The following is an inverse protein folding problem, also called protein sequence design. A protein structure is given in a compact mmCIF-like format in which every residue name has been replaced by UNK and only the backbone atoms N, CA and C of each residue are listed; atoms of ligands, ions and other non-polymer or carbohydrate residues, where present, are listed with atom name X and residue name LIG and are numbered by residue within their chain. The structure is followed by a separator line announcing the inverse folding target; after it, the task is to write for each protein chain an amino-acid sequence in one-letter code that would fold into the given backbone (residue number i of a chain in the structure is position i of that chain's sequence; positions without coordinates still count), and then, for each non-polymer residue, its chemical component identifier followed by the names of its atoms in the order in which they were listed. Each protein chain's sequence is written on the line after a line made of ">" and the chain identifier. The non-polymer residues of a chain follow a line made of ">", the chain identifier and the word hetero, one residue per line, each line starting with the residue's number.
data_IF_713600067840
#
_entry.id   IF_713600067840
#
_cell.length_a   1.000
_cell.length_b   1.000
_cell.length_c   1.000
_cell.angle_alpha   90.00
_cell.angle_beta   90.00
_cell.angle_gamma   90.00
#
_symmetry.space_group_name_H-M   'P 1'
#
loop_
_entity.id
_entity.type
_entity.pdbx_description
1 polymer ?
#
# COMPACT_ATOMS: atom_id res chain seq x y z
N UNK A 1 -24.08 -2.93 56.14
CA UNK A 1 -22.96 -2.11 55.61
C UNK A 1 -22.71 -2.90 54.25
N UNK A 2 -23.06 -2.39 52.91
CA UNK A 2 -22.40 -3.13 51.85
C UNK A 2 -21.66 -2.44 51.20
N UNK A 3 -20.18 -2.82 51.27
CA UNK A 3 -19.04 -2.05 50.36
C UNK A 3 -17.94 -3.07 49.75
N UNK A 4 -18.76 -3.52 48.64
CA UNK A 4 -17.99 -4.39 48.00
C UNK A 4 -18.39 -4.28 46.25
N UNK A 5 -18.50 -2.43 45.94
CA UNK A 5 -18.29 -2.47 44.31
C UNK A 5 -17.50 -0.86 44.37
N UNK A 6 -15.97 -1.09 44.79
CA UNK A 6 -15.18 -0.50 44.22
C UNK A 6 -13.63 -1.02 43.69
N UNK A 7 -13.66 -2.29 43.89
CA UNK A 7 -12.40 -3.04 43.75
C UNK A 7 -12.63 -3.71 42.13
N UNK A 8 -14.10 -3.81 41.51
CA UNK A 8 -13.87 -4.85 40.65
C UNK A 8 -14.18 -4.07 39.16
N UNK A 9 -14.23 -2.75 39.61
CA UNK A 9 -14.63 -1.49 38.93
C UNK A 9 -13.07 -1.50 38.34
N UNK A 10 -11.94 -1.10 38.99
CA UNK A 10 -10.81 -0.70 38.82
C UNK A 10 -10.06 -1.65 38.38
N UNK A 11 -10.17 -3.25 38.74
CA UNK A 11 -9.77 -3.99 37.74
C UNK A 11 -10.42 -3.79 36.72
N UNK A 12 -11.17 -3.71 36.18
CA UNK A 12 -12.15 -3.75 34.60
C UNK A 12 -11.37 -3.08 34.08
N UNK A 13 -11.11 -1.28 34.75
CA UNK A 13 -10.96 -0.55 34.34
C UNK A 13 -9.02 -0.75 33.44
N UNK A 14 -8.48 -1.70 34.61
CA UNK A 14 -7.27 -1.82 34.40
C UNK A 14 -6.83 -2.69 33.16
N UNK A 15 -7.98 -4.02 33.43
CA UNK A 15 -7.51 -4.78 32.04
C UNK A 15 -7.64 -4.60 30.78
N UNK A 16 -9.00 -3.32 30.49
CA UNK A 16 -9.64 -2.62 29.35
C UNK A 16 -8.30 -1.54 29.07
N UNK A 17 -7.34 -1.05 29.81
CA UNK A 17 -6.37 -0.69 29.48
C UNK A 17 -5.28 -1.12 28.82
N UNK A 18 -4.81 -2.35 29.61
CA UNK A 18 -4.00 -3.25 29.61
C UNK A 18 -4.29 -3.55 27.63
N UNK A 19 -5.74 -4.17 27.21
CA UNK A 19 -6.14 -4.37 26.16
C UNK A 19 -5.95 -3.68 25.02
N UNK A 20 -6.21 -2.38 25.62
CA UNK A 20 -6.30 -1.20 24.36
C UNK A 20 -4.43 -0.94 24.28
N UNK A 21 -3.66 -0.82 25.25
CA UNK A 21 -2.15 -0.86 25.05
C UNK A 21 -2.10 -2.29 24.48
N UNK A 22 -2.28 -3.99 24.42
CA UNK A 22 -1.75 -4.36 23.73
C UNK A 22 -2.70 -4.31 22.26
N UNK A 23 -3.69 -3.80 21.93
CA UNK A 23 -4.26 -3.57 20.35
C UNK A 23 -3.09 -2.73 20.18
N UNK A 24 -2.86 -1.50 20.59
CA UNK A 24 -1.96 -0.66 20.11
C UNK A 24 -0.47 -0.90 19.81
N UNK A 25 -0.11 -1.80 20.68
CA UNK A 25 1.16 -2.44 19.93
C UNK A 25 1.20 -3.62 18.97
N UNK A 26 0.26 -4.34 18.91
CA UNK A 26 0.23 -5.32 17.90
C UNK A 26 0.10 -4.44 16.73
N UNK A 27 -1.03 -3.27 16.56
CA UNK A 27 -1.06 -2.10 15.20
C UNK A 27 0.22 -1.18 14.54
N UNK A 28 0.97 -1.02 15.82
CA UNK A 28 2.22 -0.99 15.46
C UNK A 28 3.70 -1.81 14.92
N UNK A 29 3.18 -2.64 15.25
CA UNK A 29 4.16 -3.91 14.78
C UNK A 29 3.80 -4.28 13.03
N UNK A 30 2.97 -4.61 12.83
CA UNK A 30 2.12 -4.44 11.75
C UNK A 30 2.74 -3.24 11.14
N UNK A 31 2.15 -2.18 11.17
CA UNK A 31 3.28 -0.88 10.33
C UNK A 31 4.51 -1.15 10.17
N UNK A 32 4.97 -1.29 11.08
CA UNK A 32 6.51 -1.44 11.25
C UNK A 32 6.91 -2.95 9.96
N UNK A 33 6.35 -3.90 9.79
CA UNK A 33 6.43 -4.88 8.82
C UNK A 33 6.12 -4.45 7.47
N UNK A 34 5.29 -3.46 7.34
CA UNK A 34 4.57 -3.01 5.90
C UNK A 34 5.59 -2.20 5.61
N UNK A 35 6.29 -1.33 6.61
CA UNK A 35 7.05 -0.41 5.91
C UNK A 35 8.58 -1.12 5.96
N UNK A 36 9.08 -2.34 6.85
CA UNK A 36 9.93 -2.83 6.03
C UNK A 36 9.88 -3.17 4.67
N UNK A 37 8.71 -4.36 4.78
CA UNK A 37 8.71 -4.71 3.38
C UNK A 37 8.33 -4.09 2.24
N UNK A 38 7.69 -2.89 2.23
CA UNK A 38 8.22 -1.51 1.16
C UNK A 38 9.31 -1.43 1.06
N UNK A 39 9.83 -0.77 1.76
CA UNK A 39 11.67 -0.80 1.62
C UNK A 39 12.11 -1.52 0.83
N UNK A 40 12.56 -2.84 1.66
CA UNK A 40 13.12 -4.38 0.74
C UNK A 40 12.57 -4.01 -1.05
N UNK A 41 11.30 -3.83 -1.10
CA UNK A 41 10.84 -3.78 -1.98
C UNK A 41 11.53 -2.70 -3.34
N UNK A 42 11.33 -1.77 -2.49
CA UNK A 42 11.91 -0.61 -3.27
C UNK A 42 13.51 -0.32 -3.40
N UNK A 43 14.00 -0.85 -2.39
CA UNK A 43 15.41 -0.97 -2.75
C UNK A 43 15.83 -1.91 -3.14
N UNK A 44 15.81 -3.80 -3.64
CA UNK A 44 15.61 -4.52 -4.32
C UNK A 44 15.11 -4.60 -5.52
N UNK A 45 13.87 -4.12 -5.54
CA UNK A 45 13.42 -4.27 -6.91
C UNK A 45 13.44 -3.34 -7.78
N UNK A 46 12.83 -1.81 -7.15
CA UNK A 46 12.43 -0.73 -8.05
C UNK A 46 13.64 -0.13 -8.26
N UNK A 47 14.91 -0.01 -7.20
CA UNK A 47 16.03 0.94 -7.80
C UNK A 47 16.74 -0.38 -8.44
N UNK A 48 16.27 -1.95 -9.00
CA UNK A 48 17.01 -2.07 -9.85
C UNK A 48 16.46 -2.74 -11.17
N UNK A 49 15.58 -1.49 -11.90
CA UNK A 49 14.54 -1.42 -12.37
C UNK A 49 13.55 -2.93 -12.72
N UNK A 50 13.22 -3.18 -11.87
CA UNK A 50 12.71 -4.70 -12.07
C UNK A 50 10.93 -4.02 -11.85
N UNK A 51 10.55 -3.66 -12.37
CA UNK A 51 9.51 -2.67 -12.45
C UNK A 51 8.19 -3.40 -12.19
N UNK A 52 7.57 -4.31 -13.08
CA UNK A 52 6.47 -5.33 -13.28
C UNK A 52 6.88 -5.51 -11.80
N UNK A 53 7.80 -6.56 -11.01
CA UNK A 53 8.20 -7.32 -9.98
C UNK A 53 7.60 -6.40 -8.87
N UNK A 54 7.92 -5.18 -8.97
CA UNK A 54 8.11 -4.22 -7.71
C UNK A 54 6.09 -3.89 -7.67
N UNK A 55 5.93 -3.60 -8.87
CA UNK A 55 3.99 -2.92 -9.49
C UNK A 55 3.19 -4.69 -8.25
N UNK A 56 4.10 -5.88 -9.03
CA UNK A 56 2.98 -7.21 -7.76
C UNK A 56 3.36 -6.77 -6.70
N UNK A 57 3.96 -6.66 -5.73
CA UNK A 57 4.54 -7.06 -4.63
C UNK A 57 4.08 -5.63 -3.84
N UNK A 58 3.76 -4.69 -4.55
CA UNK A 58 3.17 -3.45 -3.64
C UNK A 58 1.90 -3.57 -3.81
N UNK A 59 1.32 -3.77 -4.73
CA UNK A 59 -0.80 -4.03 -4.88
C UNK A 59 -0.65 -5.07 -3.70
N UNK A 60 0.21 -6.51 -4.00
CA UNK A 60 -0.13 -7.51 -2.79
C UNK A 60 0.04 -6.74 -1.36
N UNK A 61 0.46 -5.75 -1.31
CA UNK A 61 0.49 -5.05 -0.15
C UNK A 61 -0.75 -4.39 0.34
N UNK A 62 -1.20 -3.62 -0.88
CA UNK A 62 -2.62 -2.50 -0.58
C UNK A 62 -3.47 -3.85 0.15
N UNK A 63 -3.55 -5.03 -1.22
CA UNK A 63 -4.82 -6.00 -1.26
C UNK A 63 -5.13 -6.85 0.13
N UNK A 64 -3.63 -6.62 0.70
CA UNK A 64 -3.93 -7.26 2.01
C UNK A 64 -4.16 -6.63 3.02
N UNK A 65 -4.77 -5.43 2.81
CA UNK A 65 -4.77 -4.62 3.91
C UNK A 65 -3.65 -4.00 5.18
N UNK A 66 -2.78 -4.90 4.21
CA UNK A 66 -1.32 -4.60 5.63
C UNK A 66 -0.63 -3.32 4.98
N UNK A 67 -0.64 -2.45 4.59
CA UNK A 67 -0.12 -1.12 3.70
C UNK A 67 -0.70 0.14 5.22
N UNK A 68 -1.60 -0.57 5.80
CA UNK A 68 -2.12 0.83 6.85
C UNK A 68 -1.29 2.20 6.68
N UNK A 69 -0.75 2.93 7.39
CA UNK A 69 -0.40 4.34 7.26
C UNK A 69 0.48 4.79 6.00
N UNK A 70 0.79 3.91 5.05
CA UNK A 70 2.02 3.31 3.96
C UNK A 70 1.06 3.82 2.82
N UNK A 71 -0.30 3.32 3.03
CA UNK A 71 -1.06 2.82 1.63
C UNK A 71 -0.90 3.83 0.74
N UNK A 72 -0.79 5.25 0.52
CA UNK A 72 -0.79 6.05 -0.65
C UNK A 72 0.64 6.33 -0.57
N UNK A 73 1.92 6.06 0.00
CA UNK A 73 2.92 6.09 -0.34
C UNK A 73 3.16 4.25 -1.71
N UNK A 74 2.58 3.93 -1.38
CA UNK A 74 2.88 2.07 -1.91
C UNK A 74 1.93 2.21 -3.11
N UNK A 75 0.74 2.69 -3.21
CA UNK A 75 0.19 3.44 -4.17
C UNK A 75 0.68 3.93 -5.31
N UNK A 76 1.52 5.29 -5.12
CA UNK A 76 2.26 5.86 -6.03
C UNK A 76 3.31 5.51 -6.43
N UNK A 77 3.99 4.51 -5.43
CA UNK A 77 5.53 4.23 -6.07
C UNK A 77 4.82 2.96 -7.07
N UNK A 78 3.87 1.83 -6.78
CA UNK A 78 3.03 1.07 -7.58
C UNK A 78 2.66 1.50 -9.21
N UNK A 79 2.30 2.71 -8.83
CA UNK A 79 1.52 3.60 -9.82
C UNK A 79 2.81 4.17 -11.12
N UNK A 80 3.84 4.50 -10.06
CA UNK A 80 5.29 4.39 -10.94
C UNK A 80 5.89 3.52 -11.89
N UNK A 81 5.84 2.17 -10.84
CA UNK A 81 6.42 0.95 -11.47
C UNK A 81 5.94 0.85 -12.69
N UNK A 82 4.44 0.93 -12.59
CA UNK A 82 3.53 0.60 -13.97
C UNK A 82 3.62 1.28 -15.06
N UNK A 83 4.10 2.65 -14.97
CA UNK A 83 4.11 3.53 -15.91
C UNK A 83 5.24 3.03 -16.72
N UNK A 84 6.65 2.84 -15.41
CA UNK A 84 8.33 2.37 -16.37
C UNK A 84 7.67 1.50 -17.04
N UNK A 85 7.00 0.43 -16.86
CA UNK A 85 6.79 -1.31 -17.22
C UNK A 85 6.31 -0.64 -18.63
N UNK A 86 5.07 0.16 -18.85
CA UNK A 86 4.51 0.66 -20.05
C UNK A 86 5.45 1.47 -20.50
N UNK A 87 6.33 2.45 -20.35
CA UNK A 87 7.40 3.06 -21.40
C UNK A 87 8.41 2.19 -21.47
N UNK A 88 8.54 0.67 -21.26
CA UNK A 88 9.49 -0.06 -22.16
C UNK A 88 9.77 -0.12 -23.69
N UNK A 89 10.75 -0.04 -23.99
CA UNK A 89 10.81 0.06 -25.40
C UNK A 89 10.36 -0.90 -26.51
N UNK A 90 10.20 -1.75 -25.39
CA UNK A 90 9.91 -3.39 -26.01
C UNK A 90 8.64 -3.61 -26.39
N UNK A 91 7.80 -2.44 -25.31
CA UNK A 91 6.31 -2.57 -25.14
C UNK A 91 5.62 -2.59 -26.39
N UNK A 92 4.40 -3.50 -27.05
CA UNK A 92 3.86 -3.20 -27.80
C UNK A 92 2.42 -2.18 -26.95
N UNK A 93 1.48 -1.39 -28.24
CA UNK A 93 0.60 -0.51 -27.82
C UNK A 93 -0.35 -1.02 -26.78
N UNK A 94 -0.67 -2.30 -27.01
CA UNK A 94 -1.74 -2.78 -25.94
C UNK A 94 -0.82 -2.93 -24.37
N UNK A 95 0.00 -3.61 -24.65
CA UNK A 95 0.67 -3.88 -23.68
C UNK A 95 1.10 -2.41 -22.74
N UNK A 96 1.61 -1.65 -23.23
CA UNK A 96 1.65 0.12 -23.24
C UNK A 96 0.13 0.67 -21.94
N UNK A 97 -0.51 0.01 -23.17
CA UNK A 97 -2.37 0.98 -22.28
C UNK A 97 -2.71 0.15 -21.63
N UNK A 98 -2.55 -1.12 -20.84
CA UNK A 98 -2.61 -2.19 -20.01
C UNK A 98 -1.97 -1.40 -18.78
N UNK A 99 -0.76 -1.27 -19.09
CA UNK A 99 -0.18 -0.63 -17.53
C UNK A 99 -0.09 1.08 -17.66
N UNK A 100 -0.95 1.47 -18.80
CA UNK A 100 -0.96 3.19 -18.52
C UNK A 100 -2.41 2.68 -17.69
N UNK A 101 -3.08 2.24 -17.92
CA UNK A 101 -4.49 2.17 -17.24
C UNK A 101 -4.19 1.68 -15.42
N UNK A 102 -3.33 0.42 -15.13
CA UNK A 102 -3.03 0.19 -14.54
C UNK A 102 -2.24 1.51 -13.09
N UNK A 103 -1.14 2.48 -13.76
CA UNK A 103 -0.97 3.49 -13.36
C UNK A 103 -2.21 4.69 -13.16
N UNK A 104 -2.87 4.65 -14.06
CA UNK A 104 -4.10 5.65 -13.45
C UNK A 104 -5.17 5.24 -12.68
N UNK A 105 -5.32 3.97 -12.44
CA UNK A 105 -6.47 3.66 -11.48
C UNK A 105 -5.30 3.78 -9.89
N UNK A 106 -4.59 3.95 -9.91
CA UNK A 106 -3.65 3.83 -8.90
C UNK A 106 -3.48 5.57 -8.42
N UNK A 107 -2.99 6.28 -9.48
CA UNK A 107 -2.36 7.32 -9.01
C UNK A 107 -2.96 7.99 -10.46
N UNK A 108 -4.09 8.58 -10.39
CA UNK A 108 -4.59 9.63 -12.14
C UNK A 108 -3.51 10.67 -12.46
N UNK A 109 -3.30 11.47 -11.54
CA UNK A 109 -2.40 12.54 -11.61
C UNK A 109 -1.09 12.03 -12.05
N UNK A 110 -0.80 11.17 -12.08
CA UNK A 110 0.52 10.98 -12.17
C UNK A 110 0.61 10.69 -14.16
N UNK A 111 -0.18 10.49 -14.56
CA UNK A 111 -0.50 10.61 -16.30
C UNK A 111 -0.35 11.87 -17.10
N UNK A 112 0.41 11.63 -17.89
CA UNK A 112 0.46 13.04 -18.69
C UNK A 112 -0.86 12.88 -19.48
N UNK A 113 -1.60 14.10 -20.08
CA UNK A 113 -2.63 14.47 -21.06
C UNK A 113 -2.89 13.10 -22.19
N UNK A 114 -1.24 13.42 -22.60
CA UNK A 114 -1.66 12.17 -24.13
C UNK A 114 -1.52 10.82 -23.37
N UNK A 115 -1.16 10.64 -22.71
CA UNK A 115 -0.91 8.89 -21.95
C UNK A 115 -2.30 8.79 -21.61
N UNK A 116 -3.18 9.82 -21.10
CA UNK A 116 -4.58 9.33 -20.62
C UNK A 116 -5.51 9.55 -21.93
N UNK A 117 -4.92 10.47 -23.20
CA UNK A 117 -5.92 9.94 -24.09
C UNK A 117 -5.81 8.44 -24.78
N UNK A 118 -4.23 7.63 -24.86
CA UNK A 118 -3.87 6.41 -25.32
C UNK A 118 -4.61 5.61 -24.60
N UNK A 119 -5.17 5.65 -23.27
CA UNK A 119 -6.49 4.62 -22.66
C UNK A 119 -7.73 4.74 -22.69
N UNK A 120 -8.19 6.10 -23.85
CA UNK A 120 -9.26 5.96 -24.01
C UNK A 120 -9.47 5.84 -25.22
N UNK A 121 -8.62 5.74 -26.46
CA UNK A 121 -8.41 5.96 -27.38
C UNK A 121 -9.02 5.34 -28.70
N UNK A 122 -9.86 3.63 -27.87
CA UNK A 122 -10.17 2.77 -28.61
C UNK A 122 -12.22 2.74 -28.11
N UNK A 123 -12.08 4.00 -27.20
CA UNK A 123 -13.54 3.83 -27.05
C UNK A 123 -14.26 4.60 -28.49
#
# INVERSE_FOLDING_TARGET
>A
MPAAKSSASKIALVVVLLAVAAGVWLFNAGEREARNEYNTVVEELYNQGQYQQTYERLIALIDNDTAGSIEDEVRQTAARAALKVAEQPDANLDHSRTWLQRAHDLDPALLSAMQRQLINADE
#
